data_IF_054180140468
#
_entry.id   IF_054180140468
#
_cell.length_a   1.000
_cell.length_b   1.000
_cell.length_c   1.000
_cell.angle_alpha   90.00
_cell.angle_beta   90.00
_cell.angle_gamma   90.00
#
_symmetry.space_group_name_H-M   'P 1'
#
loop_
_entity.id
_entity.type
_entity.pdbx_description
1 polymer ?
#
# COMPACT_ATOMS: atom_id res chain seq x y z
N UNK A 1 -21.49 -17.49 5.64
CA UNK A 1 -21.27 -18.74 4.49
C UNK A 1 -20.04 -18.33 3.90
N UNK A 2 -19.56 -19.68 3.08
CA UNK A 2 -18.10 -19.09 2.18
C UNK A 2 -18.98 -19.36 0.54
N UNK A 3 -19.46 -17.94 0.43
CA UNK A 3 -19.88 -17.60 -0.97
C UNK A 3 -19.03 -18.37 -1.99
N UNK A 4 -17.74 -18.51 -1.55
CA UNK A 4 -16.59 -18.77 -2.77
C UNK A 4 -17.29 -20.56 -3.13
N UNK A 5 -17.08 -21.14 -2.11
CA UNK A 5 -17.21 -23.06 -2.19
C UNK A 5 -18.74 -22.86 -2.96
N UNK A 6 -19.82 -21.95 -2.27
CA UNK A 6 -21.26 -22.42 -2.68
C UNK A 6 -21.31 -22.05 -4.41
N UNK A 7 -20.50 -20.72 -4.87
CA UNK A 7 -19.84 -20.77 -6.62
C UNK A 7 -19.66 -21.97 -7.29
N UNK A 8 -18.64 -22.22 -6.01
CA UNK A 8 -17.75 -23.47 -6.67
C UNK A 8 -19.17 -25.10 -6.61
N UNK A 9 -19.81 -25.13 -5.66
CA UNK A 9 -20.65 -25.87 -5.84
C UNK A 9 -21.40 -26.08 -6.80
N UNK A 10 -22.30 -24.63 -6.93
CA UNK A 10 -23.21 -24.53 -8.51
C UNK A 10 -22.75 -25.06 -9.73
N UNK A 11 -21.37 -24.74 -10.08
CA UNK A 11 -21.13 -25.37 -10.94
C UNK A 11 -21.07 -26.70 -11.91
N UNK A 12 -21.58 -28.05 -10.42
CA UNK A 12 -21.80 -28.96 -10.85
C UNK A 12 -23.51 -28.89 -11.91
N UNK A 13 -24.06 -29.00 -11.42
CA UNK A 13 -25.79 -28.19 -12.17
C UNK A 13 -25.83 -28.74 -13.23
N UNK A 14 -26.94 -29.26 -13.50
CA UNK A 14 -26.95 -30.13 -15.60
C UNK A 14 -26.65 -28.88 -15.72
N UNK A 15 -26.36 -28.69 -17.33
CA UNK A 15 -26.20 -28.20 -18.43
C UNK A 15 -27.82 -27.67 -18.96
N UNK A 16 -28.74 -28.62 -18.78
CA UNK A 16 -30.23 -28.27 -18.96
C UNK A 16 -31.17 -27.53 -18.05
N UNK A 17 -30.53 -27.46 -17.04
CA UNK A 17 -31.02 -26.08 -16.14
C UNK A 17 -31.07 -24.60 -16.11
N UNK A 18 -32.05 -23.86 -16.48
CA UNK A 18 -31.49 -22.15 -16.24
C UNK A 18 -31.64 -21.92 -15.27
N UNK A 19 -31.15 -20.75 -15.20
CA UNK A 19 -30.34 -19.71 -13.92
C UNK A 19 -31.40 -19.58 -12.97
N UNK A 20 -32.59 -19.42 -12.94
CA UNK A 20 -33.33 -19.32 -12.07
C UNK A 20 -34.06 -20.83 -10.94
N UNK A 21 -33.71 -21.81 -12.31
CA UNK A 21 -34.00 -23.01 -11.19
C UNK A 21 -32.49 -23.48 -10.72
N UNK A 22 -31.71 -23.11 -11.07
CA UNK A 22 -30.34 -23.01 -10.19
C UNK A 22 -30.22 -22.60 -8.41
N UNK A 23 -30.93 -20.99 -8.77
CA UNK A 23 -30.91 -20.13 -7.79
C UNK A 23 -31.94 -20.65 -6.67
N UNK A 24 -33.28 -21.40 -7.34
CA UNK A 24 -34.10 -21.94 -6.14
C UNK A 24 -33.93 -23.03 -5.43
N UNK A 25 -32.98 -23.69 -6.54
CA UNK A 25 -32.30 -25.17 -5.70
C UNK A 25 -31.44 -25.00 -4.67
N UNK A 26 -30.23 -23.92 -5.07
CA UNK A 26 -29.32 -24.23 -4.07
C UNK A 26 -29.05 -22.91 -3.27
N UNK A 27 -30.72 -22.28 -3.11
CA UNK A 27 -31.10 -21.20 -2.02
C UNK A 27 -29.95 -19.89 -2.62
N UNK A 28 -29.45 -19.34 -3.78
CA UNK A 28 -28.10 -18.49 -4.05
C UNK A 28 -28.53 -17.21 -4.47
N UNK A 29 -28.02 -16.29 -4.30
CA UNK A 29 -28.26 -15.00 -5.03
C UNK A 29 -27.81 -15.15 -6.67
N UNK A 30 -29.12 -14.86 -7.49
CA UNK A 30 -28.49 -14.38 -8.95
C UNK A 30 -27.20 -14.20 -9.51
N UNK A 31 -26.61 -13.21 -8.83
CA UNK A 31 -24.81 -13.05 -8.93
C UNK A 31 -24.05 -14.36 -8.69
N UNK A 32 -24.52 -14.82 -7.85
CA UNK A 32 -23.22 -16.08 -7.34
C UNK A 32 -24.03 -17.19 -8.77
N UNK A 33 -24.92 -17.22 -9.32
CA UNK A 33 -25.48 -18.38 -9.65
C UNK A 33 -24.96 -17.81 -11.23
N UNK A 34 -24.87 -16.64 -11.94
CA UNK A 34 -24.23 -16.11 -12.90
C UNK A 34 -22.84 -16.42 -12.84
N UNK A 35 -22.11 -15.95 -12.02
CA UNK A 35 -20.78 -16.31 -11.82
C UNK A 35 -20.29 -17.93 -11.51
N UNK A 36 -21.17 -18.53 -11.02
CA UNK A 36 -20.68 -20.12 -11.27
C UNK A 36 -20.83 -20.52 -12.54
N UNK A 37 -22.15 -20.34 -13.48
CA UNK A 37 -22.04 -20.57 -15.15
C UNK A 37 -20.74 -20.23 -15.88
N UNK A 38 -20.41 -18.85 -15.41
CA UNK A 38 -18.78 -18.58 -16.18
C UNK A 38 -17.43 -18.91 -15.83
N UNK A 39 -18.03 -18.90 -14.81
CA UNK A 39 -17.08 -19.98 -13.51
C UNK A 39 -16.40 -21.87 -14.25
N UNK A 40 -17.91 -22.05 -14.57
CA UNK A 40 -17.62 -23.72 -15.51
C UNK A 40 -17.88 -23.57 -16.86
N UNK A 41 -17.99 -22.52 -17.34
CA UNK A 41 -17.42 -21.79 -18.77
C UNK A 41 -16.17 -21.95 -19.44
N UNK A 42 -15.88 -21.49 -18.15
CA UNK A 42 -14.40 -21.02 -18.54
C UNK A 42 -13.30 -22.17 -18.17
N UNK A 43 -13.11 -22.42 -16.91
CA UNK A 43 -12.57 -23.45 -15.90
C UNK A 43 -13.05 -25.12 -15.65
N UNK A 44 -14.10 -24.98 -16.05
CA UNK A 44 -15.11 -26.69 -15.76
C UNK A 44 -15.35 -26.64 -14.75
N UNK A 45 -15.74 -28.06 -14.69
CA UNK A 45 -16.87 -28.49 -12.98
C UNK A 45 -15.63 -28.74 -11.86
N UNK A 46 -16.85 -28.20 -10.49
CA UNK A 46 -15.49 -27.58 -9.39
C UNK A 46 -14.09 -26.84 -9.51
N UNK A 47 -14.10 -26.12 -10.27
CA UNK A 47 -12.89 -24.48 -10.34
C UNK A 47 -13.37 -23.88 -9.19
N UNK A 48 -12.70 -23.81 -8.48
CA UNK A 48 -12.24 -22.75 -7.41
C UNK A 48 -12.66 -21.43 -8.26
N UNK A 49 -13.44 -20.13 -7.72
CA UNK A 49 -13.60 -19.05 -8.11
C UNK A 49 -12.15 -18.27 -7.84
N UNK A 50 -11.69 -17.71 -8.73
CA UNK A 50 -10.26 -16.79 -8.62
C UNK A 50 -10.84 -15.49 -8.14
N UNK A 51 -10.34 -15.28 -7.11
CA UNK A 51 -10.74 -13.77 -6.05
C UNK A 51 -9.92 -13.17 -6.97
N UNK A 52 -10.56 -12.74 -8.49
CA UNK A 52 -10.12 -11.39 -9.03
C UNK A 52 -10.07 -9.69 -8.20
N UNK A 53 -10.55 -9.62 -6.76
CA UNK A 53 -10.29 -8.86 -5.79
C UNK A 53 -9.62 -9.15 -4.55
N UNK A 54 -8.15 -10.41 -5.21
CA UNK A 54 -7.63 -10.22 -4.17
C UNK A 54 -6.49 -9.58 -4.73
N UNK A 55 -5.18 -9.19 -3.51
CA UNK A 55 -4.27 -8.25 -3.80
C UNK A 55 -3.24 -9.62 -4.28
N UNK A 56 -3.32 -9.41 -5.91
CA UNK A 56 -2.18 -10.13 -6.81
C UNK A 56 -1.36 -9.68 -5.96
N UNK A 57 -0.16 -10.39 -5.75
CA UNK A 57 1.12 -10.06 -5.40
C UNK A 57 2.06 -9.57 -6.72
N UNK A 58 2.64 -8.12 -5.93
CA UNK A 58 3.44 -7.21 -6.36
C UNK A 58 4.63 -8.36 -7.30
N UNK A 59 5.05 -8.80 -8.45
CA UNK A 59 6.29 -9.26 -8.41
C UNK A 59 7.35 -9.05 -7.93
N UNK A 60 8.58 -9.76 -7.52
CA UNK A 60 9.45 -9.23 -6.21
C UNK A 60 10.51 -8.40 -7.30
N UNK A 61 10.56 -8.58 -8.85
CA UNK A 61 11.06 -7.31 -9.43
C UNK A 61 10.65 -5.80 -9.13
N UNK A 62 9.52 -5.92 -9.16
CA UNK A 62 8.70 -4.60 -9.02
C UNK A 62 8.99 -3.66 -7.74
N UNK A 63 8.96 -4.84 -7.04
CA UNK A 63 9.51 -4.29 -5.29
C UNK A 63 10.65 -4.18 -5.20
N UNK A 64 11.70 -4.85 -6.05
CA UNK A 64 13.03 -4.80 -5.69
C UNK A 64 13.38 -2.98 -6.44
N UNK A 65 12.46 -2.95 -7.38
CA UNK A 65 12.77 -1.55 -8.27
C UNK A 65 12.29 -0.30 -7.27
N UNK A 66 11.10 -0.59 -6.95
CA UNK A 66 10.78 0.32 -5.34
C UNK A 66 11.66 0.80 -4.51
N UNK A 67 12.34 -0.49 -4.19
CA UNK A 67 13.17 -0.75 -2.78
C UNK A 67 14.09 0.04 -3.28
N UNK A 68 14.75 -0.25 -4.71
CA UNK A 68 16.27 0.52 -5.07
C UNK A 68 15.75 1.89 -5.53
N UNK A 69 14.75 2.25 -5.68
CA UNK A 69 14.45 3.78 -5.55
C UNK A 69 14.48 4.67 -4.66
N UNK A 70 14.28 4.06 -3.41
CA UNK A 70 14.34 4.83 -2.52
C UNK A 70 15.72 4.66 -1.85
N UNK A 71 16.13 3.82 -2.07
CA UNK A 71 18.22 4.23 -1.90
C UNK A 71 19.21 4.72 -2.68
N UNK A 72 18.60 5.49 -3.47
CA UNK A 72 19.25 6.23 -4.82
C UNK A 72 19.42 7.65 -4.14
N UNK A 73 20.45 7.98 -3.93
CA UNK A 73 21.10 9.28 -3.84
C UNK A 73 20.52 10.33 -4.72
N UNK A 74 20.01 11.76 -3.53
CA UNK A 74 19.23 12.24 -4.36
C UNK A 74 17.33 11.99 -3.88
N UNK A 75 16.98 11.20 -3.79
CA UNK A 75 15.78 10.48 -3.25
C UNK A 75 16.04 10.36 -1.81
N UNK A 76 16.95 9.85 -1.49
CA UNK A 76 17.23 10.03 -0.05
C UNK A 76 18.20 9.52 0.09
N UNK A 77 19.15 10.21 1.59
CA UNK A 77 20.53 10.42 1.56
C UNK A 77 20.80 9.43 3.00
N UNK A 78 22.12 8.91 2.82
CA UNK A 78 22.60 8.26 4.42
C UNK A 78 22.63 9.14 5.50
N UNK A 79 22.09 8.95 6.85
CA UNK A 79 22.65 9.40 7.87
C UNK A 79 24.20 9.31 8.20
N UNK A 80 24.73 11.18 8.18
CA UNK A 80 26.30 10.96 8.74
C UNK A 80 26.75 10.72 9.62
N UNK A 81 25.40 10.46 10.73
CA UNK A 81 25.79 9.70 12.53
C UNK A 81 26.00 8.70 12.20
N UNK A 82 26.78 7.85 12.82
CA UNK A 82 27.45 6.76 13.33
C UNK A 82 26.81 5.96 14.16
N UNK A 83 25.80 6.39 15.04
CA UNK A 83 24.68 6.08 15.74
C UNK A 83 23.53 5.95 15.02
N UNK A 84 22.74 6.41 13.95
CA UNK A 84 21.93 6.12 13.52
C UNK A 84 22.11 4.80 12.31
N UNK A 85 21.67 4.06 13.28
CA UNK A 85 21.97 2.61 12.79
C UNK A 85 20.70 1.61 13.35
N UNK A 86 20.05 0.68 12.19
CA UNK A 86 19.34 0.11 12.25
C UNK A 86 19.00 -1.79 12.06
N UNK A 87 19.08 -2.63 13.09
CA UNK A 87 18.87 -4.03 13.03
C UNK A 87 17.93 -4.44 11.59
N UNK A 88 18.20 -5.07 11.10
CA UNK A 88 17.57 -5.69 10.09
C UNK A 88 18.10 -6.89 9.55
N UNK A 89 17.06 -8.07 9.86
CA UNK A 89 17.99 -9.19 10.16
C UNK A 89 19.05 -9.63 10.60
N UNK A 90 19.61 -9.13 11.81
CA UNK A 90 20.29 -9.22 12.76
C UNK A 90 21.84 -8.38 12.47
N UNK A 91 21.43 -7.69 11.06
CA UNK A 91 22.74 -7.16 10.26
C UNK A 91 22.50 -5.35 10.86
N UNK A 92 23.16 -4.62 11.33
CA UNK A 92 22.90 -3.05 11.19
C UNK A 92 23.10 -2.79 10.05
N UNK A 93 22.89 -2.13 9.43
CA UNK A 93 21.87 -1.13 8.63
C UNK A 93 21.75 0.35 8.82
N UNK A 94 22.75 1.27 7.87
CA UNK A 94 22.74 2.73 8.45
C UNK A 94 20.99 3.67 7.88
N UNK A 95 20.62 3.99 8.66
CA UNK A 95 19.06 5.17 8.21
C UNK A 95 19.15 6.03 7.52
N UNK A 96 18.29 5.81 6.32
CA UNK A 96 18.59 6.70 5.50
C UNK A 96 17.23 7.69 5.41
N UNK A 97 17.17 8.95 4.95
CA UNK A 97 16.48 10.14 5.29
C UNK A 97 15.93 10.28 3.45
N UNK A 98 14.95 10.82 3.77
CA UNK A 98 14.27 11.13 2.25
C UNK A 98 14.61 12.50 2.22
N UNK A 99 14.82 13.05 1.14
CA UNK A 99 15.07 14.14 0.65
C UNK A 99 14.15 15.25 0.26
N UNK A 100 12.91 14.71 -0.06
CA UNK A 100 11.83 15.07 -0.26
C UNK A 100 10.50 14.10 0.04
N UNK A 101 9.16 15.24 -0.06
CA UNK A 101 8.03 14.25 0.50
C UNK A 101 8.27 12.96 0.06
N UNK A 102 7.16 11.90 0.32
CA UNK A 102 6.86 10.81 -0.28
C UNK A 102 5.81 10.90 -1.16
N UNK A 103 5.30 12.20 -1.03
CA UNK A 103 4.52 12.55 -2.49
C UNK A 103 5.09 12.57 -3.61
N UNK A 104 6.34 13.51 -3.35
CA UNK A 104 6.71 13.98 -4.37
C UNK A 104 7.84 12.75 -5.17
N UNK A 105 7.94 12.26 -4.15
CA UNK A 105 8.95 10.85 -4.40
C UNK A 105 8.62 9.91 -5.43
N UNK A 106 7.14 9.82 -5.16
CA UNK A 106 6.13 9.30 -5.85
C UNK A 106 6.01 9.72 -7.09
N UNK A 107 5.94 10.92 -7.11
CA UNK A 107 5.75 11.08 -8.34
C UNK A 107 6.60 11.60 -9.51
N UNK A 108 8.23 11.59 -8.83
CA UNK A 108 9.38 10.99 -9.71
C UNK A 108 9.10 9.56 -10.17
N UNK A 109 9.30 8.61 -9.01
CA UNK A 109 9.17 7.35 -9.70
C UNK A 109 8.34 7.12 -10.65
N UNK A 110 6.60 7.28 -10.81
CA UNK A 110 5.42 7.40 -11.58
C UNK A 110 5.76 7.93 -13.12
N UNK A 111 6.77 8.80 -12.91
CA UNK A 111 7.37 9.81 -14.19
C UNK A 111 8.23 8.72 -15.16
N UNK A 112 9.28 7.89 -14.22
CA UNK A 112 10.14 7.00 -14.83
C UNK A 112 9.60 5.72 -15.07
N UNK A 113 8.51 5.57 -14.06
CA UNK A 113 7.95 4.04 -14.43
C UNK A 113 6.15 3.57 -14.22
N UNK A 114 5.91 4.68 -15.15
CA UNK A 114 4.26 5.05 -15.18
C UNK A 114 3.62 3.62 -15.08
N UNK A 115 2.58 3.52 -13.83
CA UNK A 115 1.53 2.84 -14.42
C UNK A 115 1.59 1.49 -13.20
N UNK A 116 2.96 1.05 -12.75
CA UNK A 116 3.81 0.22 -12.57
C UNK A 116 3.22 -0.15 -10.92
N UNK A 117 3.09 0.82 -9.98
CA UNK A 117 2.70 0.60 -8.57
C UNK A 117 1.83 1.79 -8.56
N UNK A 118 0.99 1.93 -7.29
CA UNK A 118 -0.18 2.75 -7.01
C UNK A 118 0.74 3.77 -5.67
N UNK A 119 -0.25 4.43 -5.51
CA UNK A 119 0.77 5.46 -4.13
C UNK A 119 0.44 4.80 -3.24
N UNK A 120 -0.63 4.02 -2.48
CA UNK A 120 -0.31 3.21 -1.23
C UNK A 120 0.40 1.95 -1.27
N UNK A 121 0.43 1.47 -2.68
CA UNK A 121 0.99 0.04 -2.29
C UNK A 121 2.65 0.43 -2.32
N UNK A 122 3.14 2.11 -3.04
CA UNK A 122 4.24 2.50 -3.23
C UNK A 122 4.56 2.88 -1.44
N UNK A 123 3.85 3.44 -0.87
CA UNK A 123 4.69 3.85 0.29
C UNK A 123 4.13 2.78 1.27
N UNK A 124 3.65 1.76 1.38
CA UNK A 124 3.84 0.44 1.96
C UNK A 124 4.96 -0.42 2.19
N UNK A 125 5.80 -0.46 0.27
CA UNK A 125 6.91 -0.76 0.19
C UNK A 125 7.77 0.17 0.86
N UNK A 126 7.82 1.13 1.22
CA UNK A 126 8.84 2.39 1.90
C UNK A 126 9.91 0.82 2.65
N UNK A 127 11.07 1.03 2.16
CA UNK A 127 12.00 0.44 3.18
C UNK A 127 12.07 0.79 4.97
N UNK A 128 12.38 -0.08 5.82
CA UNK A 128 12.56 0.28 7.01
C UNK A 128 13.00 1.39 7.29
N UNK A 129 14.96 1.31 6.68
CA UNK A 129 15.82 2.04 6.97
C UNK A 129 15.56 3.66 6.52
N UNK A 130 14.45 3.86 5.19
CA UNK A 130 14.44 4.80 5.02
C UNK A 130 13.05 5.93 5.73
N UNK A 131 13.48 6.30 6.46
CA UNK A 131 12.70 7.27 7.30
C UNK A 131 12.13 8.82 6.85
N UNK A 132 11.42 9.20 6.78
CA UNK A 132 10.74 10.39 6.00
C UNK A 132 11.26 11.04 6.89
N UNK A 133 12.02 12.29 6.03
CA UNK A 133 12.63 13.51 6.95
C UNK A 133 11.41 14.63 7.01
N UNK A 134 11.74 15.22 8.08
CA UNK A 134 10.82 16.23 8.46
C UNK A 134 11.88 17.18 9.23
N UNK A 135 13.02 18.54 8.97
CA UNK A 135 12.60 19.11 7.67
C UNK A 135 13.93 19.63 7.38
N UNK A 136 14.82 19.90 5.96
CA UNK A 136 16.11 20.74 6.12
C UNK A 136 15.32 22.02 5.71
N UNK A 137 14.35 22.26 6.03
CA UNK A 137 13.43 23.88 6.37
C UNK A 137 13.62 24.31 7.62
N UNK A 138 13.54 23.59 8.92
CA UNK A 138 13.63 24.48 10.36
C UNK A 138 14.97 24.51 10.46
N UNK A 139 15.49 25.98 10.36
CA UNK A 139 16.59 26.92 10.55
C UNK A 139 16.66 26.42 11.76
N UNK A 140 18.16 25.83 12.57
CA UNK A 140 17.98 25.48 13.79
C UNK A 140 18.92 26.70 14.38
N UNK A 141 18.61 27.82 13.32
CA UNK A 141 19.58 29.46 14.17
C UNK A 141 18.23 29.44 15.36
N UNK A 142 18.84 30.43 15.60
CA UNK A 142 18.71 31.28 17.36
C UNK A 142 17.34 32.01 17.00
N UNK A 143 17.68 32.81 15.75
CA UNK A 143 16.29 33.70 15.37
C UNK A 143 15.00 32.70 14.96
N UNK A 144 15.26 31.89 14.72
CA UNK A 144 14.09 30.64 14.11
C UNK A 144 13.76 29.94 15.50
N UNK A 145 14.45 29.63 16.62
CA UNK A 145 14.09 29.37 17.73
C UNK A 145 13.72 30.33 18.86
N UNK A 146 13.98 31.28 19.09
CA UNK A 146 13.17 32.35 19.37
C UNK A 146 11.76 32.81 19.06
N UNK A 147 11.92 32.69 17.45
CA UNK A 147 10.40 33.37 17.09
C UNK A 147 9.86 31.77 17.36
N UNK A 148 9.97 30.80 17.75
CA UNK A 148 8.91 29.95 17.86
C UNK A 148 8.77 29.82 19.59
N UNK A 149 9.45 29.99 20.11
CA UNK A 149 9.67 30.36 21.85
C UNK A 149 8.15 31.07 21.64
N UNK A 150 8.49 32.75 21.04
CA UNK A 150 7.79 33.52 21.02
C UNK A 150 6.19 33.36 20.82
N UNK A 151 5.79 32.71 19.97
CA UNK A 151 4.62 32.00 19.43
C UNK A 151 3.68 30.98 20.09
N UNK A 152 4.59 30.03 20.51
CA UNK A 152 4.70 29.98 21.81
C UNK A 152 3.91 29.99 23.04
N UNK A 153 4.24 31.03 23.44
CA UNK A 153 4.12 31.94 24.81
C UNK A 153 2.69 33.15 24.59
N UNK A 154 2.80 33.21 23.33
CA UNK A 154 1.63 34.72 22.87
C UNK A 154 0.30 33.46 22.61
N UNK A 155 0.59 32.13 22.23
CA UNK A 155 -0.62 31.54 22.07
C UNK A 155 -0.93 30.98 23.10
N UNK A 156 -0.72 30.45 24.42
CA UNK A 156 -0.88 30.26 26.01
C UNK A 156 -0.82 31.33 26.64
N UNK A 157 -1.00 32.87 26.18
CA UNK A 157 -1.31 33.64 27.01
C UNK A 157 -2.78 34.39 26.55
N UNK A 158 -3.04 33.65 25.49
CA UNK A 158 -4.87 34.42 24.79
C UNK A 158 -5.80 33.51 25.72
N UNK A 159 -4.99 31.76 25.53
CA UNK A 159 -6.20 31.00 26.14
C UNK A 159 -6.26 30.99 27.77
N UNK A 160 -5.57 31.93 28.57
CA UNK A 160 -5.12 32.43 30.05
C UNK A 160 -6.01 33.43 30.63
N UNK A 161 -6.58 34.24 29.15
CA UNK A 161 -6.87 35.49 28.93
C UNK A 161 -9.10 35.47 28.34
N UNK A 162 -8.99 34.51 28.26
CA UNK A 162 -10.50 33.43 28.10
C UNK A 162 -11.04 33.18 29.04
#
# INVERSE_FOLDING_TARGET
>A
SNDSEQVRLMTIAPKTWGRQKIEKWFKSKANQTRRSLVLRKNNGILAYPQCLRGNIPLSDSTIDTVVNFYREDGISRTSSNSKDTIKINGQPVAVRFLEMTVLDAYQIFNERHPGTVARSTFNALRPREVKPVTPHETCMCIIHENMDLLLKVCTSCILIRM
#
